data_IF_260999619562
#
_entry.id   IF_260999619562
#
_cell.length_a   1.000
_cell.length_b   1.000
_cell.length_c   1.000
_cell.angle_alpha   90.00
_cell.angle_beta   90.00
_cell.angle_gamma   90.00
#
_symmetry.space_group_name_H-M   'P 1'
#
loop_
_entity.id
_entity.type
_entity.pdbx_description
1 polymer ?
#
# COMPACT_ATOMS: atom_id res chain seq x y z
N UNK A 1 -33.79 1.26 -5.43
CA UNK A 1 -32.65 0.68 -6.84
C UNK A 1 -32.48 1.19 -7.52
N UNK A 2 -33.35 2.50 -8.16
CA UNK A 2 -33.34 3.05 -9.66
C UNK A 2 -32.12 4.14 -9.10
N UNK A 3 -31.88 4.56 -8.06
CA UNK A 3 -30.46 5.29 -7.55
C UNK A 3 -29.43 4.78 -7.60
N UNK A 4 -29.31 3.40 -7.19
CA UNK A 4 -27.97 2.53 -7.46
C UNK A 4 -28.13 2.25 -8.58
N UNK A 5 -28.37 1.81 -9.95
CA UNK A 5 -28.21 1.33 -10.74
C UNK A 5 -27.70 2.81 -11.57
N UNK A 6 -28.26 4.08 -11.19
CA UNK A 6 -28.07 5.62 -12.24
C UNK A 6 -26.24 5.88 -11.98
N UNK A 7 -26.21 6.00 -10.17
CA UNK A 7 -24.65 5.83 -9.93
C UNK A 7 -23.86 4.98 -10.30
N UNK A 8 -24.60 3.93 -10.66
CA UNK A 8 -23.08 2.63 -10.77
C UNK A 8 -23.40 3.02 -12.61
N UNK A 9 -23.85 3.43 -13.12
CA UNK A 9 -23.88 3.70 -14.58
C UNK A 9 -23.10 5.13 -14.70
N UNK A 10 -23.16 6.30 -13.90
CA UNK A 10 -22.86 7.70 -13.84
C UNK A 10 -21.26 6.62 -13.22
N UNK A 11 -20.40 6.19 -12.31
CA UNK A 11 -19.28 5.86 -12.16
C UNK A 11 -18.63 4.52 -13.12
N UNK A 12 -19.47 4.35 -14.00
CA UNK A 12 -19.22 3.60 -15.21
C UNK A 12 -18.43 4.49 -16.05
N UNK A 13 -18.90 5.69 -16.41
CA UNK A 13 -18.98 6.98 -17.64
C UNK A 13 -18.00 7.30 -16.85
N UNK A 14 -17.37 7.69 -15.77
CA UNK A 14 -16.40 8.20 -15.26
C UNK A 14 -15.32 7.43 -15.18
N UNK A 15 -15.59 6.25 -15.84
CA UNK A 15 -13.96 5.58 -16.19
C UNK A 15 -13.75 4.30 -14.32
N UNK A 16 -14.59 4.56 -13.90
CA UNK A 16 -14.59 3.81 -12.74
C UNK A 16 -15.33 2.53 -12.46
N UNK A 17 -14.12 0.91 -12.44
CA UNK A 17 -15.07 -0.33 -12.14
C UNK A 17 -15.99 -0.52 -11.35
N UNK A 18 -17.03 -0.61 -11.25
CA UNK A 18 -18.10 -1.05 -10.56
C UNK A 18 -18.65 -2.38 -10.44
N UNK A 19 -19.07 -3.13 -9.33
CA UNK A 19 -19.53 -4.57 -9.15
C UNK A 19 -20.64 -4.65 -8.02
N UNK A 20 -21.46 -5.18 -8.02
CA UNK A 20 -22.54 -5.42 -7.27
C UNK A 20 -21.92 -6.34 -5.82
N UNK A 21 -22.43 -5.48 -4.93
CA UNK A 21 -22.38 -6.45 -2.98
C UNK A 21 -22.79 -6.26 -2.77
N UNK A 22 -22.85 -7.08 -1.54
CA UNK A 22 -23.90 -6.83 -0.41
C UNK A 22 -23.44 -5.75 0.50
N UNK A 23 -23.94 -5.38 0.74
CA UNK A 23 -24.18 -3.93 2.32
C UNK A 23 -23.64 -5.09 3.59
N UNK A 24 -24.29 -5.96 4.21
CA UNK A 24 -23.99 -6.25 5.85
C UNK A 24 -22.15 -6.78 5.87
N UNK A 25 -22.21 -7.88 4.18
CA UNK A 25 -21.13 -8.60 4.30
C UNK A 25 -19.96 -8.20 3.47
N UNK A 26 -20.72 -6.77 3.00
CA UNK A 26 -19.10 -6.08 1.93
C UNK A 26 -18.99 -7.23 0.51
N UNK A 27 -19.32 -8.39 0.58
CA UNK A 27 -18.85 -9.31 -0.64
C UNK A 27 -19.68 -9.30 -2.06
N UNK A 28 -18.73 -9.03 -3.01
CA UNK A 28 -19.54 -9.22 -4.12
C UNK A 28 -20.53 -10.11 -4.60
N UNK A 29 -21.46 -9.93 -5.12
CA UNK A 29 -23.12 -10.80 -5.90
C UNK A 29 -22.15 -11.34 -6.99
N UNK A 30 -21.14 -11.60 -7.02
CA UNK A 30 -20.93 -11.93 -8.50
C UNK A 30 -19.85 -13.51 -8.04
N UNK A 31 -20.71 -14.52 -8.93
CA UNK A 31 -19.41 -16.14 -8.87
C UNK A 31 -18.00 -15.42 -9.03
N UNK A 32 -18.02 -14.59 -9.98
CA UNK A 32 -16.38 -14.26 -10.46
C UNK A 32 -16.41 -12.86 -10.42
N UNK A 33 -16.02 -12.34 -9.77
CA UNK A 33 -15.48 -10.61 -9.97
C UNK A 33 -14.01 -10.48 -10.29
N UNK A 34 -13.19 -11.13 -10.46
CA UNK A 34 -11.86 -10.95 -10.45
C UNK A 34 -11.39 -9.96 -12.00
N UNK A 35 -12.25 -10.77 -12.60
CA UNK A 35 -12.38 -9.87 -13.94
C UNK A 35 -12.31 -8.44 -14.44
N UNK A 36 -13.16 -8.23 -13.31
CA UNK A 36 -13.62 -6.97 -13.16
C UNK A 36 -12.91 -5.81 -12.18
N UNK A 37 -11.38 -6.49 -12.11
CA UNK A 37 -10.12 -6.17 -11.88
C UNK A 37 -8.91 -5.47 -12.93
N UNK A 38 -9.27 -6.15 -13.88
CA UNK A 38 -8.76 -5.84 -15.23
C UNK A 38 -9.56 -4.91 -16.19
N UNK A 39 -10.78 -5.54 -16.68
CA UNK A 39 -11.40 -4.83 -17.51
C UNK A 39 -12.85 -4.14 -16.16
N UNK A 40 -13.47 -2.91 -16.91
CA UNK A 40 -14.63 -2.34 -16.35
C UNK A 40 -15.88 -3.48 -16.89
N UNK A 41 -16.82 -3.27 -16.10
CA UNK A 41 -18.08 -3.98 -16.40
C UNK A 41 -18.68 -2.59 -18.19
N UNK A 42 -19.82 -4.04 -18.86
CA UNK A 42 -20.24 -3.12 -19.54
C UNK A 42 -21.98 -2.45 -19.02
N UNK A 43 -22.47 -1.28 -19.90
CA UNK A 43 -23.30 -0.79 -19.26
C UNK A 43 -24.38 -2.13 -19.10
N UNK A 44 -24.91 -2.86 -20.24
CA UNK A 44 -25.72 -4.09 -19.66
C UNK A 44 -25.56 -5.20 -18.65
N UNK A 45 -24.02 -4.95 -18.44
CA UNK A 45 -24.07 -6.41 -17.27
C UNK A 45 -24.20 -5.16 -15.87
N UNK A 46 -23.72 -4.02 -15.91
CA UNK A 46 -24.24 -2.95 -14.64
C UNK A 46 -25.74 -3.13 -14.29
N UNK A 47 -26.39 -2.84 -15.72
CA UNK A 47 -27.87 -2.72 -15.79
C UNK A 47 -28.88 -3.88 -15.08
N UNK A 48 -27.88 -5.38 -15.59
CA UNK A 48 -28.79 -6.54 -15.29
C UNK A 48 -28.78 -6.77 -13.61
N UNK A 49 -27.41 -6.22 -13.21
CA UNK A 49 -26.79 -6.46 -11.67
C UNK A 49 -27.74 -5.45 -10.53
N UNK A 50 -28.46 -4.01 -11.33
CA UNK A 50 -28.79 -3.34 -10.32
C UNK A 50 -30.35 -3.11 -10.35
N UNK A 51 -30.42 -3.64 -11.60
CA UNK A 51 -32.35 -3.63 -12.12
C UNK A 51 -33.20 -4.73 -11.23
N UNK A 52 -32.69 -6.03 -10.72
CA UNK A 52 -33.51 -6.94 -10.36
C UNK A 52 -33.21 -7.02 -9.12
N UNK A 53 -32.62 -6.41 -7.86
CA UNK A 53 -32.28 -6.23 -6.89
C UNK A 53 -31.76 -7.34 -6.54
N UNK A 54 -30.99 -7.49 -7.22
CA UNK A 54 -29.35 -8.40 -7.25
C UNK A 54 -28.49 -7.95 -5.94
N UNK A 55 -28.35 -6.69 -6.20
CA UNK A 55 -27.74 -5.84 -5.41
C UNK A 55 -27.98 -5.00 -4.54
N UNK A 56 -27.39 -5.03 -3.04
CA UNK A 56 -28.32 -3.75 -2.54
C UNK A 56 -26.88 -2.73 -1.78
N UNK A 57 -26.07 -2.78 -2.32
CA UNK A 57 -24.89 -1.70 -2.83
C UNK A 57 -23.89 -2.22 -3.95
N UNK A 58 -23.55 -0.93 -4.09
CA UNK A 58 -21.96 -0.94 -5.26
C UNK A 58 -21.05 -0.69 -4.41
N UNK A 59 -19.87 -1.40 -5.53
CA UNK A 59 -18.77 -1.05 -5.10
C UNK A 59 -17.51 -0.54 -5.83
N UNK A 60 -16.60 0.02 -5.54
CA UNK A 60 -15.60 0.69 -7.00
C UNK A 60 -14.61 -0.55 -6.78
N UNK A 61 -14.32 -0.95 -7.85
CA UNK A 61 -12.72 -1.29 -7.49
C UNK A 61 -11.48 -0.77 -8.09
N UNK A 62 -10.28 -0.76 -7.14
CA UNK A 62 -9.50 0.60 -7.15
C UNK A 62 -8.78 -0.47 -8.11
N UNK A 63 -7.56 0.51 -8.34
CA UNK A 63 -6.33 0.45 -9.33
C UNK A 63 -6.42 0.66 -10.61
N UNK A 64 -5.23 0.22 -11.67
CA UNK A 64 -5.04 0.81 -12.71
C UNK A 64 -6.69 0.23 -13.98
N UNK A 65 -7.81 -0.23 -13.67
CA UNK A 65 -8.87 -0.74 -13.98
C UNK A 65 -9.66 0.60 -13.99
N UNK A 66 -9.50 1.26 -12.74
CA UNK A 66 -10.31 2.88 -12.51
C UNK A 66 -9.91 3.76 -12.83
N UNK A 67 -8.69 3.66 -13.79
CA UNK A 67 -7.52 4.85 -13.80
C UNK A 67 -6.32 5.38 -12.70
N UNK A 68 -6.00 4.29 -12.05
CA UNK A 68 -5.24 4.46 -10.86
C UNK A 68 -5.68 4.97 -9.82
N UNK A 69 -7.21 4.30 -9.45
CA UNK A 69 -7.83 4.84 -8.28
C UNK A 69 -7.16 3.93 -7.36
N UNK A 70 -7.06 4.87 -6.21
CA UNK A 70 -6.61 4.26 -4.89
C UNK A 70 -7.30 5.04 -3.55
N UNK A 71 -7.43 4.21 -2.61
CA UNK A 71 -8.64 5.20 -1.94
C UNK A 71 -8.05 5.03 -0.69
N UNK A 72 -7.81 5.85 0.60
CA UNK A 72 -7.23 5.71 2.20
C UNK A 72 -8.50 4.95 2.82
N UNK A 73 -8.30 4.01 3.49
CA UNK A 73 -9.68 3.79 4.18
C UNK A 73 -9.00 3.62 5.75
N UNK A 74 -9.96 4.40 6.28
CA UNK A 74 -9.87 4.90 8.34
C UNK A 74 -10.96 4.02 8.54
N UNK A 75 -10.47 2.70 9.14
CA UNK A 75 -11.25 2.12 10.31
C UNK A 75 -11.49 2.47 11.64
N UNK A 76 -10.09 3.75 11.95
CA UNK A 76 -10.45 4.16 13.22
C UNK A 76 -10.85 5.44 12.80
N UNK A 77 -11.81 5.80 13.14
CA UNK A 77 -12.91 7.33 12.89
C UNK A 77 -11.93 8.44 13.61
N UNK A 78 -11.58 8.56 14.94
CA UNK A 78 -10.47 9.29 15.45
C UNK A 78 -9.43 9.90 14.57
N UNK A 79 -9.24 9.31 13.89
CA UNK A 79 -8.02 9.20 13.57
C UNK A 79 -8.30 10.18 12.45
N UNK A 80 -8.84 10.21 11.50
CA UNK A 80 -9.21 10.67 10.51
C UNK A 80 -9.11 12.63 10.43
N UNK A 81 -9.72 12.67 11.60
CA UNK A 81 -9.42 14.21 11.74
C UNK A 81 -7.86 14.78 11.77
N UNK A 82 -7.61 14.29 13.21
CA UNK A 82 -6.08 14.70 13.18
C UNK A 82 -5.18 14.43 12.42
N UNK A 83 -5.66 13.52 11.23
CA UNK A 83 -4.75 13.08 9.81
C UNK A 83 -5.16 14.55 8.79
N UNK A 84 -6.06 14.23 8.74
CA UNK A 84 -6.59 15.43 7.39
C UNK A 84 -6.26 17.14 8.37
N UNK A 85 -6.18 17.06 9.48
CA UNK A 85 -5.37 18.64 10.02
C UNK A 85 -3.73 18.49 9.70
N UNK A 86 -3.10 17.58 9.50
CA UNK A 86 -1.27 17.21 9.02
C UNK A 86 -1.40 17.83 7.48
N UNK A 87 -2.59 16.97 6.91
CA UNK A 87 -2.47 17.08 5.25
C UNK A 87 -2.44 18.92 4.83
N UNK A 88 -3.08 19.06 5.39
CA UNK A 88 -3.66 20.56 5.56
C UNK A 88 -2.77 21.42 5.79
N UNK A 89 -1.44 20.74 6.99
CA UNK A 89 -0.44 21.75 7.61
C UNK A 89 0.69 21.76 6.97
N UNK A 90 0.61 20.46 5.58
CA UNK A 90 1.63 20.57 4.65
C UNK A 90 1.24 21.30 3.61
N UNK A 91 -0.17 20.65 2.74
CA UNK A 91 -0.72 21.52 1.99
C UNK A 91 -1.90 21.44 1.69
N UNK A 92 -2.39 22.48 2.13
CA UNK A 92 -4.07 22.90 1.74
C UNK A 92 -4.64 22.91 0.49
N UNK A 93 -3.90 23.00 -0.32
CA UNK A 93 -4.86 22.62 -1.54
C UNK A 93 -5.02 21.26 -2.12
N UNK A 94 -3.62 20.28 -1.73
CA UNK A 94 -3.91 18.64 -1.41
C UNK A 94 -5.36 18.25 -0.66
N UNK A 95 -5.49 19.10 0.36
CA UNK A 95 -6.45 18.48 1.28
C UNK A 95 -7.60 18.68 0.90
N UNK A 96 -7.87 20.53 -0.26
CA UNK A 96 -9.09 20.62 -0.50
C UNK A 96 -9.48 19.68 -1.95
N UNK A 97 -8.59 19.18 -2.69
CA UNK A 97 -8.94 17.92 -3.75
C UNK A 97 -9.38 16.85 -3.55
N UNK A 98 -8.83 16.14 -2.11
CA UNK A 98 -9.77 14.91 -1.70
C UNK A 98 -11.13 14.45 -2.09
N UNK A 99 -11.40 13.57 -2.80
CA UNK A 99 -13.10 13.08 -2.35
C UNK A 99 -13.15 12.28 -0.89
N UNK A 100 -13.70 12.66 -0.28
CA UNK A 100 -14.06 11.82 1.10
C UNK A 100 -15.30 12.13 1.62
N UNK A 101 -15.47 10.28 1.50
CA UNK A 101 -17.05 9.46 2.30
C UNK A 101 -16.99 9.21 3.35
N UNK A 102 -17.81 9.42 4.08
CA UNK A 102 -18.27 8.39 5.84
C UNK A 102 -18.77 7.38 5.43
N UNK A 103 -18.03 6.07 5.88
CA UNK A 103 -18.19 4.60 5.96
C UNK A 103 -19.51 4.38 7.00
N UNK A 104 -20.22 3.33 6.68
CA UNK A 104 -21.51 3.08 7.39
C UNK A 104 -21.37 2.64 8.48
N UNK A 105 -19.81 2.38 9.03
CA UNK A 105 -19.35 2.12 10.25
C UNK A 105 -18.46 3.36 11.22
N UNK A 106 -18.85 4.64 10.96
CA UNK A 106 -18.67 6.38 10.90
C UNK A 106 -16.55 6.10 10.40
N UNK A 107 -16.40 4.79 10.21
CA UNK A 107 -14.82 5.12 9.51
C UNK A 107 -15.25 6.31 8.10
N UNK A 108 -13.88 5.88 7.67
CA UNK A 108 -13.59 7.05 6.13
C UNK A 108 -13.02 7.28 5.40
N UNK A 109 -13.16 6.80 4.08
CA UNK A 109 -12.63 6.71 2.54
C UNK A 109 -12.18 8.19 1.86
N UNK A 110 -11.20 8.25 1.81
CA UNK A 110 -10.34 9.29 1.00
C UNK A 110 -10.01 8.55 -0.21
N UNK A 111 -10.76 9.91 -1.47
CA UNK A 111 -10.16 8.71 -2.91
C UNK A 111 -9.36 9.69 -3.60
N UNK A 112 -8.11 9.14 -4.42
CA UNK A 112 -7.67 10.06 -5.23
C UNK A 112 -7.18 9.09 -5.97
N UNK A 113 -6.92 9.53 -7.47
CA UNK A 113 -5.82 8.92 -8.34
C UNK A 113 -4.30 9.50 -8.51
N UNK A 114 -3.59 7.98 -8.73
CA UNK A 114 -1.98 8.33 -8.61
C UNK A 114 -1.44 7.57 -9.95
N UNK A 115 -0.69 7.95 -10.20
CA UNK A 115 0.40 7.57 -11.73
C UNK A 115 1.05 5.78 -10.69
N UNK A 116 1.32 5.96 -9.65
CA UNK A 116 1.82 4.84 -8.62
C UNK A 116 0.66 4.19 -7.77
N UNK A 117 -0.23 2.98 -8.11
CA UNK A 117 -1.26 2.36 -7.26
C UNK A 117 -0.62 1.04 -7.09
N UNK A 118 -0.06 0.85 -5.65
CA UNK A 118 0.46 -0.55 -5.34
C UNK A 118 -0.77 -1.20 -5.05
N UNK A 119 -0.97 -2.42 -3.65
CA UNK A 119 -1.67 -3.44 -3.67
C UNK A 119 -2.37 -2.55 -2.51
N UNK A 120 -3.41 -3.37 -1.62
CA UNK A 120 -3.49 -2.70 -0.33
C UNK A 120 -1.94 -2.63 0.99
N UNK A 121 -2.35 -1.52 1.52
CA UNK A 121 -1.36 -1.66 2.68
C UNK A 121 -2.18 -0.89 3.78
N UNK A 122 -0.99 -2.04 5.02
CA UNK A 122 -1.66 -1.60 5.99
C UNK A 122 -0.36 -0.05 6.31
N UNK A 123 -1.16 1.02 6.72
CA UNK A 123 -0.33 2.18 7.45
C UNK A 123 -0.03 2.27 8.45
N UNK A 124 -1.26 2.32 8.86
CA UNK A 124 -1.58 2.47 10.78
C UNK A 124 -2.01 0.74 11.11
N UNK A 125 -1.76 0.25 12.16
CA UNK A 125 -1.79 -1.01 12.98
C UNK A 125 -1.88 -0.29 14.65
N UNK A 126 -2.66 -0.95 15.29
CA UNK A 126 -2.42 -1.02 16.79
C UNK A 126 -3.02 -2.40 17.17
N UNK A 127 -1.95 -3.15 17.62
CA UNK A 127 -1.98 -4.58 18.12
C UNK A 127 -2.52 -4.97 18.71
N UNK A 128 -2.89 -4.32 20.26
CA UNK A 128 -3.43 -3.80 21.22
C UNK A 128 -4.94 -3.67 21.49
N UNK A 129 -5.54 -3.36 20.21
CA UNK A 129 -6.91 -2.89 19.94
C UNK A 129 -7.84 -4.04 20.72
N UNK A 130 -8.71 -3.50 21.59
CA UNK A 130 -9.18 -4.73 21.89
C UNK A 130 -10.78 -4.82 21.10
N UNK A 131 -10.55 -4.52 20.04
CA UNK A 131 -11.99 -5.30 19.27
C UNK A 131 -11.52 -6.34 18.17
N UNK A 132 -10.36 -6.49 18.00
CA UNK A 132 -9.75 -7.47 17.66
C UNK A 132 -9.25 -6.92 16.26
N UNK A 133 -9.70 -5.68 15.23
CA UNK A 133 -8.97 -5.16 14.69
C UNK A 133 -7.81 -4.10 14.35
N UNK A 134 -6.85 -4.71 14.37
CA UNK A 134 -5.53 -4.53 14.33
C UNK A 134 -5.08 -3.34 13.25
N UNK A 135 -5.70 -3.32 12.23
CA UNK A 135 -5.34 -2.18 10.98
C UNK A 135 -6.34 -0.93 11.11
N UNK A 136 -6.07 0.51 11.79
CA UNK A 136 -6.74 1.36 11.77
C UNK A 136 -6.86 2.28 10.10
N UNK A 137 -5.35 2.35 9.43
CA UNK A 137 -6.04 3.00 8.52
C UNK A 137 -4.82 2.35 7.49
N UNK A 138 -5.69 1.73 6.08
CA UNK A 138 -5.05 1.25 5.37
C UNK A 138 -5.28 1.75 4.33
N UNK A 139 -4.51 1.46 2.88
CA UNK A 139 -4.83 1.88 1.26
C UNK A 139 -6.14 0.51 0.70
N UNK A 140 -6.97 1.06 -0.24
CA UNK A 140 -7.47 -0.05 -1.27
C UNK A 140 -6.56 0.35 -2.93
N UNK A 141 -5.93 -0.18 -3.67
CA UNK A 141 -5.32 -0.24 -4.03
C UNK A 141 -5.35 -1.06 -5.08
N UNK A 142 -4.21 -1.92 -5.82
CA UNK A 142 -4.89 -2.85 -7.07
C UNK A 142 -5.16 -4.30 -6.25
N UNK A 143 -6.43 -4.56 -7.11
CA UNK A 143 -6.87 -5.95 -6.37
C UNK A 143 -8.02 -5.66 -5.60
N UNK A 144 -8.15 -4.52 -4.98
CA UNK A 144 -8.86 -4.24 -4.13
C UNK A 144 -10.75 -3.41 -4.49
N UNK A 145 -11.66 -3.11 -3.83
CA UNK A 145 -12.37 -2.53 -4.08
C UNK A 145 -13.23 -2.08 -2.53
N UNK A 146 -13.82 -1.07 -2.61
CA UNK A 146 -14.56 -0.46 -1.66
C UNK A 146 -15.98 0.23 -2.04
N UNK A 147 -16.94 -0.03 -1.10
CA UNK A 147 -18.25 0.52 -0.82
C UNK A 147 -18.58 2.24 -1.14
N UNK A 148 -19.43 2.45 -1.97
CA UNK A 148 -19.48 3.56 -2.19
C UNK A 148 -20.46 4.23 -2.58
N UNK A 149 -20.91 5.56 -2.38
CA UNK A 149 -22.62 6.14 -2.36
C UNK A 149 -22.98 6.02 -3.58
N UNK A 150 -24.23 5.62 -3.92
CA UNK A 150 -25.10 5.46 -2.56
C UNK A 150 -25.58 4.66 -1.85
N UNK A 151 -24.82 3.38 -1.78
CA UNK A 151 -24.66 2.54 -0.43
C UNK A 151 -25.27 3.18 0.57
N UNK A 152 -26.37 2.33 1.12
CA UNK A 152 -26.98 3.13 2.37
C UNK A 152 -25.55 2.90 3.47
N UNK A 153 -25.71 3.96 4.47
CA UNK A 153 -24.24 4.25 5.49
C UNK A 153 -23.17 4.79 4.71
N UNK A 154 -22.69 5.29 3.31
CA UNK A 154 -22.08 5.53 3.03
C UNK A 154 -22.41 7.48 2.51
N UNK A 155 -21.86 8.16 3.05
CA UNK A 155 -22.32 9.34 2.64
C UNK A 155 -20.93 10.15 2.34
N UNK A 156 -21.26 11.13 0.96
CA UNK A 156 -20.11 12.06 0.73
C UNK A 156 -19.99 13.49 1.75
N UNK A 157 -19.08 13.50 2.02
CA UNK A 157 -18.32 14.81 3.13
C UNK A 157 -17.76 15.93 2.08
N UNK A 158 -16.66 15.64 1.35
CA UNK A 158 -16.20 16.78 0.21
C UNK A 158 -15.77 16.14 -1.04
N UNK A 159 -16.13 16.86 -2.00
CA UNK A 159 -16.21 16.74 -3.49
C UNK A 159 -16.71 15.49 -3.44
N UNK A 160 -16.96 14.88 -5.23
CA UNK A 160 -17.89 13.67 -5.71
C UNK A 160 -16.83 13.03 -6.10
N UNK A 161 -17.23 11.86 -6.77
CA UNK A 161 -16.40 10.80 -7.56
C UNK A 161 -16.21 11.03 -8.88
N UNK A 162 -17.09 12.19 -9.15
CA UNK A 162 -16.54 12.98 -10.70
C UNK A 162 -15.82 13.48 -10.54
N UNK A 163 -15.46 14.71 -9.40
CA UNK A 163 -13.78 14.87 -9.24
C UNK A 163 -12.90 14.83 -8.85
N UNK A 164 -12.96 13.34 -8.94
CA UNK A 164 -11.29 12.65 -8.71
C UNK A 164 -10.07 13.56 -9.04
N UNK A 165 -9.13 13.87 -8.37
CA UNK A 165 -8.12 14.34 -8.28
C UNK A 165 -6.81 13.51 -8.62
N UNK A 166 -6.09 13.43 -10.09
CA UNK A 166 -4.82 13.02 -10.13
C UNK A 166 -3.64 13.49 -9.34
N UNK A 167 -2.64 12.78 -7.85
CA UNK A 167 -2.05 13.45 -7.30
C UNK A 167 -0.61 12.87 -8.22
N UNK A 168 0.22 13.88 -7.55
CA UNK A 168 1.53 13.70 -7.97
C UNK A 168 1.56 12.28 -7.25
N UNK A 169 3.01 11.85 -7.17
CA UNK A 169 3.72 10.75 -6.99
C UNK A 169 4.04 10.90 -5.26
N UNK A 170 4.37 12.40 -5.07
CA UNK A 170 4.72 13.08 -3.94
C UNK A 170 4.21 13.16 -3.14
N UNK A 171 2.79 14.12 -3.68
CA UNK A 171 1.47 14.10 -3.01
C UNK A 171 0.97 13.23 -2.23
N UNK A 172 0.80 11.33 -3.34
CA UNK A 172 0.36 10.70 -2.27
C UNK A 172 1.39 9.89 -0.94
N UNK A 173 2.59 10.09 -1.66
CA UNK A 173 3.39 9.69 -0.49
C UNK A 173 3.34 10.58 1.11
N UNK A 174 3.40 11.47 0.58
CA UNK A 174 2.88 13.24 1.88
C UNK A 174 1.56 11.86 2.41
N UNK A 175 1.16 11.71 2.03
CA UNK A 175 -1.16 11.40 2.40
C UNK A 175 -0.36 9.38 3.06
N UNK A 176 -0.07 8.71 2.69
CA UNK A 176 0.60 7.75 3.19
C UNK A 176 1.49 7.51 4.30
N UNK A 177 2.36 8.71 4.26
CA UNK A 177 3.62 8.95 5.24
C UNK A 177 2.67 9.69 6.56
N UNK A 178 1.96 10.56 6.25
CA UNK A 178 1.29 10.93 7.86
C UNK A 178 0.15 9.99 8.14
N UNK A 179 -0.56 8.95 7.18
CA UNK A 179 -0.97 8.00 7.75
C UNK A 179 -0.33 7.05 8.58
N UNK A 180 1.00 7.13 8.36
CA UNK A 180 1.57 5.86 8.82
C UNK A 180 1.96 6.11 10.25
N UNK A 181 2.24 7.36 10.58
CA UNK A 181 2.54 8.14 11.19
C UNK A 181 1.51 7.88 12.85
N UNK A 182 0.49 6.92 12.56
CA UNK A 182 -0.41 6.98 13.63
C UNK A 182 -0.15 6.02 14.02
N UNK A 183 0.72 4.79 13.79
CA UNK A 183 0.62 3.17 14.22
C UNK A 183 1.51 3.66 15.52
N UNK A 184 0.35 2.59 16.16
CA UNK A 184 0.06 2.61 17.80
C UNK A 184 1.45 1.38 17.95
N UNK A 185 2.76 1.61 18.50
CA UNK A 185 3.27 0.62 18.28
C UNK A 185 3.14 -0.16 19.92
N UNK A 186 3.26 -1.09 19.71
CA UNK A 186 3.37 -2.07 21.13
C UNK A 186 4.63 -2.00 21.88
N UNK A 187 4.47 -1.70 23.03
CA UNK A 187 5.98 -1.43 23.77
C UNK A 187 6.53 -2.18 23.16
N UNK A 188 7.91 -2.30 22.48
CA UNK A 188 8.97 -3.08 22.28
C UNK A 188 9.11 -3.61 23.67
N UNK A 189 9.14 -4.84 23.94
CA UNK A 189 10.20 -5.72 25.30
C UNK A 189 11.02 -5.04 25.16
N UNK A 190 11.82 -4.52 25.61
CA UNK A 190 13.39 -3.99 25.46
C UNK A 190 13.81 -4.91 25.04
N UNK A 191 14.30 -5.14 23.74
CA UNK A 191 15.03 -6.02 23.43
C UNK A 191 16.58 -6.03 24.58
N UNK A 192 16.61 -6.99 25.29
CA UNK A 192 18.39 -6.74 25.99
C UNK A 192 18.72 -6.10 24.95
N UNK A 193 19.27 -4.88 24.84
CA UNK A 193 20.73 -4.56 24.60
C UNK A 193 21.64 -5.29 25.30
N UNK A 194 22.46 -6.14 24.62
CA UNK A 194 23.72 -7.17 24.64
C UNK A 194 24.75 -5.40 25.00
N UNK A 195 24.61 -5.14 25.81
CA UNK A 195 25.99 -3.65 26.06
C UNK A 195 27.17 -5.39 26.20
N UNK A 196 27.39 -5.34 24.67
CA UNK A 196 28.59 -5.85 24.69
C UNK A 196 29.61 -4.72 25.50
N UNK A 197 29.76 -4.78 26.91
CA UNK A 197 31.00 -4.03 27.64
C UNK A 197 32.24 -4.82 26.88
N UNK A 198 32.60 -4.54 25.88
CA UNK A 198 33.53 -4.84 25.38
C UNK A 198 34.56 -3.71 24.59
N UNK A 199 35.62 -3.73 25.15
CA UNK A 199 36.27 -2.27 25.26
C UNK A 199 36.55 -2.30 23.32
N UNK A 200 36.62 -0.38 22.88
CA UNK A 200 36.94 -0.07 21.71
C UNK A 200 37.58 -0.60 21.02
N UNK A 201 37.70 -2.00 20.30
CA UNK A 201 38.63 -2.77 19.39
C UNK A 201 38.17 -2.45 17.76
N UNK A 202 39.40 -1.56 17.61
CA UNK A 202 39.33 -0.85 16.12
C UNK A 202 38.91 -2.28 14.49
N UNK A 203 37.62 -1.81 14.84
CA UNK A 203 37.37 -3.42 13.83
C UNK A 203 36.91 -2.45 12.84
N UNK A 204 37.90 -2.89 11.36
CA UNK A 204 38.02 -2.26 10.09
C UNK A 204 36.73 -2.84 9.52
N UNK A 205 36.51 -1.61 8.45
CA UNK A 205 34.77 -1.86 7.87
C UNK A 205 34.32 -3.60 7.85
N UNK A 206 33.06 -3.53 8.11
CA UNK A 206 32.87 -4.99 7.98
C UNK A 206 32.48 -5.08 6.67
N UNK A 207 32.07 -6.46 6.08
CA UNK A 207 31.63 -6.82 5.31
C UNK A 207 30.32 -6.19 4.42
N UNK A 208 29.48 -6.44 5.47
CA UNK A 208 27.77 -6.15 5.61
C UNK A 208 27.64 -4.55 5.37
N UNK A 209 28.33 -4.29 6.19
CA UNK A 209 28.47 -2.71 6.30
C UNK A 209 28.73 -1.96 4.59
N UNK A 210 30.25 -2.45 4.63
CA UNK A 210 30.21 -2.03 2.91
C UNK A 210 29.68 -2.36 1.83
N UNK A 211 28.76 -3.20 2.04
CA UNK A 211 28.12 -4.13 1.09
C UNK A 211 26.55 -2.99 1.13
N UNK A 212 26.33 -2.55 2.70
CA UNK A 212 24.75 -1.62 2.54
C UNK A 212 25.19 -0.23 1.85
N UNK A 213 26.74 0.16 2.24
CA UNK A 213 27.17 1.37 1.19
C UNK A 213 27.46 1.44 -0.16
N UNK A 214 27.92 0.67 -0.81
CA UNK A 214 28.08 0.52 -2.15
C UNK A 214 27.46 -1.24 -2.91
N UNK A 215 26.72 -1.78 -2.46
CA UNK A 215 26.01 -3.23 -2.71
C UNK A 215 25.23 -2.25 -4.18
N UNK A 216 25.37 -3.27 -5.39
CA UNK A 216 23.84 -2.74 -6.39
C UNK A 216 22.64 -3.47 -6.22
N UNK A 217 21.69 -3.23 -5.36
CA UNK A 217 20.71 -3.63 -4.89
C UNK A 217 19.48 -3.26 -6.18
N UNK A 218 19.68 -2.53 -7.05
CA UNK A 218 18.66 -3.33 -8.33
C UNK A 218 19.06 -4.39 -9.36
N UNK A 219 20.33 -4.67 -9.33
CA UNK A 219 21.07 -5.55 -9.83
C UNK A 219 20.69 -6.81 -9.00
N UNK A 220 20.88 -7.09 -7.59
CA UNK A 220 20.16 -7.66 -6.90
C UNK A 220 18.87 -8.53 -7.40
N UNK A 221 18.09 -7.52 -7.09
CA UNK A 221 16.50 -7.66 -7.14
C UNK A 221 16.38 -8.08 -8.68
N UNK A 222 16.74 -7.89 -9.74
CA UNK A 222 16.38 -7.90 -10.92
C UNK A 222 16.87 -9.49 -11.40
N UNK A 223 18.16 -10.16 -10.99
CA UNK A 223 18.62 -11.68 -10.88
C UNK A 223 17.80 -12.39 -10.19
N UNK A 224 16.99 -11.90 -9.16
CA UNK A 224 15.96 -12.55 -8.43
C UNK A 224 14.21 -12.55 -9.18
N UNK A 225 14.70 -12.23 -10.10
CA UNK A 225 12.98 -11.95 -11.06
C UNK A 225 12.59 -10.38 -10.33
N UNK A 226 13.04 -9.61 -9.57
CA UNK A 226 12.03 -8.54 -9.55
C UNK A 226 12.39 -7.44 -10.87
N UNK A 227 10.72 -6.88 -10.95
CA UNK A 227 10.46 -6.09 -12.12
C UNK A 227 11.10 -5.09 -11.82
N UNK A 228 11.63 -4.10 -12.30
CA UNK A 228 11.78 -2.68 -11.62
C UNK A 228 10.61 -2.03 -12.49
N UNK A 229 9.48 -0.84 -12.12
CA UNK A 229 8.45 0.15 -12.41
C UNK A 229 8.69 0.89 -12.95
N UNK A 230 9.33 1.95 -11.82
CA UNK A 230 9.47 3.32 -12.02
C UNK A 230 10.29 3.95 -11.13
N UNK A 231 10.79 4.98 -10.85
CA UNK A 231 11.84 6.05 -9.99
C UNK A 231 11.23 7.21 -10.07
N UNK A 232 10.37 7.72 -8.36
CA UNK A 232 10.38 9.23 -8.11
C UNK A 232 11.54 9.36 -7.18
N UNK A 233 12.53 10.56 -7.49
CA UNK A 233 13.34 11.21 -6.99
C UNK A 233 13.94 10.18 -6.43
N UNK A 234 14.94 9.79 -5.38
CA UNK A 234 15.38 8.85 -4.96
C UNK A 234 15.10 7.62 -4.62
N UNK A 235 13.90 7.25 -5.06
CA UNK A 235 12.97 5.82 -4.70
C UNK A 235 12.69 5.16 -5.86
N UNK A 236 13.18 3.82 -5.82
CA UNK A 236 12.90 3.33 -7.17
C UNK A 236 11.58 2.03 -6.67
N UNK A 237 10.48 1.86 -7.19
CA UNK A 237 9.56 1.21 -7.07
C UNK A 237 10.14 -0.34 -8.12
N UNK A 238 9.30 -1.46 -7.47
CA UNK A 238 9.82 -2.83 -7.86
C UNK A 238 8.52 -3.74 -7.78
N UNK A 239 8.46 -4.90 -8.67
CA UNK A 239 7.69 -5.40 -8.61
C UNK A 239 8.07 -6.42 -8.40
N UNK A 240 7.35 -7.88 -7.83
CA UNK A 240 7.64 -9.04 -7.67
C UNK A 240 7.49 -9.64 -8.72
N UNK A 241 8.25 -11.18 -8.67
CA UNK A 241 7.96 -12.43 -9.33
C UNK A 241 6.75 -12.54 -9.47
N UNK A 242 5.97 -12.97 -10.78
CA UNK A 242 5.10 -13.43 -11.32
C UNK A 242 3.92 -12.48 -10.84
N UNK A 243 3.61 -11.59 -10.74
CA UNK A 243 2.83 -10.25 -10.56
C UNK A 243 2.93 -9.40 -11.95
N UNK A 244 1.82 -9.34 -12.86
CA UNK A 244 1.79 -9.11 -13.71
C UNK A 244 1.52 -6.82 -13.78
N UNK A 245 1.04 -6.56 -12.76
CA UNK A 245 0.79 -4.93 -12.85
C UNK A 245 1.13 -4.93 -11.09
N UNK A 246 0.99 -3.23 -11.09
CA UNK A 246 1.70 -2.78 -9.96
C UNK A 246 3.06 -2.74 -9.14
N UNK A 247 2.51 -2.29 -8.10
CA UNK A 247 4.27 -2.26 -7.29
C UNK A 247 3.90 -3.27 -6.24
N UNK A 248 5.22 -3.83 -5.12
CA UNK A 248 5.69 -4.73 -4.55
C UNK A 248 5.95 -4.58 -3.46
N UNK A 249 7.16 -3.84 -3.57
CA UNK A 249 8.01 -2.77 -2.61
C UNK A 249 8.72 -1.81 -3.38
N UNK A 250 9.53 -1.13 -2.70
CA UNK A 250 10.38 0.43 -2.55
C UNK A 250 12.09 0.38 -2.34
N UNK A 251 12.75 0.73 -3.31
CA UNK A 251 14.12 1.16 -2.72
C UNK A 251 14.48 2.28 -2.40
N UNK A 252 15.35 2.74 -1.32
CA UNK A 252 15.60 3.64 -0.68
C UNK A 252 14.76 4.88 -0.43
N UNK A 253 14.10 4.60 0.21
CA UNK A 253 12.68 5.11 0.52
C UNK A 253 13.31 6.45 1.63
N UNK A 254 13.17 7.65 1.32
CA UNK A 254 13.65 7.99 2.52
C UNK A 254 14.79 9.01 2.57
N UNK A 255 15.61 8.42 1.29
CA UNK A 255 17.09 8.01 1.36
C UNK A 255 18.12 7.45 2.28
N UNK A 256 17.41 6.11 2.71
CA UNK A 256 17.54 5.46 3.82
C UNK A 256 18.58 4.19 3.67
N UNK A 257 18.55 3.92 1.89
CA UNK A 257 18.87 2.41 1.50
C UNK A 257 18.52 1.15 1.89
N UNK A 258 17.70 1.62 1.99
CA UNK A 258 16.39 -0.01 2.95
C UNK A 258 15.10 -0.11 1.66
N UNK A 259 15.57 -1.19 1.72
CA UNK A 259 13.88 -2.18 0.97
C UNK A 259 12.81 -2.13 1.53
N UNK A 260 11.79 -2.01 0.81
CA UNK A 260 10.47 -2.53 1.70
C UNK A 260 9.56 -3.08 1.07
N UNK A 261 8.90 -4.43 1.23
CA UNK A 261 8.39 -4.94 0.78
C UNK A 261 6.89 -5.13 1.43
N UNK A 262 6.07 -4.38 0.91
CA UNK A 262 4.32 -4.63 1.34
C UNK A 262 3.52 -5.67 0.84
N UNK A 263 4.30 -6.41 -0.45
CA UNK A 263 3.66 -7.81 -0.81
C UNK A 263 3.50 -8.94 0.31
N UNK A 264 2.61 -9.43 0.27
CA UNK A 264 1.86 -10.65 1.38
C UNK A 264 2.81 -12.25 0.32
N UNK A 265 2.91 -11.96 -0.55
CA UNK A 265 3.04 -13.00 -1.50
C UNK A 265 4.07 -12.80 -2.29
N UNK A 266 5.74 -12.65 -1.79
CA UNK A 266 7.07 -12.38 -2.29
C UNK A 266 8.16 -13.16 -1.44
N UNK A 267 7.91 -14.50 -0.79
CA UNK A 267 8.77 -15.22 -0.22
C UNK A 267 10.09 -15.08 -1.35
N UNK A 268 11.78 -15.60 -0.64
CA UNK A 268 11.69 -15.47 0.63
C UNK A 268 11.60 -14.40 1.63
N UNK A 269 11.23 -13.37 1.11
CA UNK A 269 10.98 -11.93 2.04
C UNK A 269 9.71 -11.51 2.62
N UNK A 270 9.71 -11.38 3.82
CA UNK A 270 8.60 -11.13 4.67
C UNK A 270 7.89 -10.14 4.18
N UNK A 271 6.49 -10.04 4.58
CA UNK A 271 5.91 -8.68 3.65
C UNK A 271 5.74 -7.94 5.31
N UNK A 272 5.59 -6.43 4.98
CA UNK A 272 5.57 -5.25 5.55
C UNK A 272 7.16 -5.23 6.79
N UNK A 273 8.27 -5.78 5.97
CA UNK A 273 9.21 -5.49 6.07
C UNK A 273 10.58 -4.73 5.58
N UNK A 274 11.14 -3.84 6.25
CA UNK A 274 12.32 -3.67 5.72
C UNK A 274 13.70 -4.05 5.94
N UNK A 275 14.39 -4.14 4.55
CA UNK A 275 15.77 -4.82 4.65
C UNK A 275 16.40 -3.84 4.07
N UNK A 276 17.88 -3.78 4.94
CA UNK A 276 19.21 -3.15 4.40
C UNK A 276 19.63 -3.95 3.23
N UNK A 277 20.54 -3.06 2.51
CA UNK A 277 21.31 -3.76 1.39
C UNK A 277 21.75 -5.35 1.43
N UNK A 278 22.29 -5.68 2.43
CA UNK A 278 23.12 -6.71 3.11
C UNK A 278 22.20 -8.01 3.85
N UNK A 279 20.82 -7.31 4.63
CA UNK A 279 19.85 -8.27 4.62
C UNK A 279 19.44 -8.75 3.42
N UNK A 280 18.37 -7.94 2.56
CA UNK A 280 18.24 -8.02 1.46
C UNK A 280 18.86 -9.04 0.65
N UNK A 281 20.36 -8.93 0.35
CA UNK A 281 21.24 -10.14 0.20
C UNK A 281 21.24 -11.51 1.07
N UNK A 282 21.32 -11.44 2.30
CA UNK A 282 21.11 -12.38 3.19
C UNK A 282 19.73 -13.21 3.05
N UNK A 283 19.01 -12.51 2.78
CA UNK A 283 17.43 -12.99 2.81
C UNK A 283 17.50 -13.95 1.06
N UNK A 284 17.58 -13.04 0.35
CA UNK A 284 17.60 -13.56 -1.26
C UNK A 284 18.73 -14.96 -2.20
N UNK A 285 19.87 -14.37 -1.50
CA UNK A 285 21.25 -15.66 -1.71
C UNK A 285 21.06 -16.51 -1.27
N UNK A 286 21.03 -16.73 0.27
CA UNK A 286 21.64 -17.14 1.35
C UNK A 286 20.48 -17.53 2.22
N UNK A 287 19.18 -17.35 2.04
CA UNK A 287 17.99 -18.17 2.88
C UNK A 287 18.01 -17.31 4.32
N UNK A 288 18.81 -16.42 4.35
CA UNK A 288 18.85 -15.20 5.80
C UNK A 288 19.86 -15.67 6.76
N UNK A 289 20.87 -17.08 6.24
CA UNK A 289 22.63 -16.69 6.42
C UNK A 289 23.03 -15.67 6.30
N UNK A 290 23.09 -14.72 7.30
CA UNK A 290 24.02 -13.57 7.24
C UNK A 290 25.80 -13.52 7.29
N UNK A 291 25.67 -14.66 8.01
CA UNK A 291 27.69 -15.45 8.00
C UNK A 291 27.50 -16.00 7.44
N UNK A 292 27.06 -16.97 6.09
CA UNK A 292 27.36 -16.89 4.70
C UNK A 292 27.96 -16.20 4.07
N UNK A 293 26.35 -14.88 4.03
CA UNK A 293 26.50 -13.50 3.11
C UNK A 293 27.73 -12.81 3.37
N UNK A 294 28.10 -12.39 4.65
CA UNK A 294 29.12 -11.77 5.28
C UNK A 294 30.68 -12.61 4.97
N UNK A 295 30.76 -14.05 4.82
CA UNK A 295 31.57 -14.64 4.01
C UNK A 295 31.94 -14.50 2.85
N UNK A 296 30.65 -14.77 2.09
CA UNK A 296 30.82 -14.42 -0.01
C UNK A 296 31.38 -12.82 0.05
N UNK A 297 30.85 -11.88 0.80
CA UNK A 297 31.03 -10.85 0.99
C UNK A 297 32.69 -10.35 0.86
N UNK A 298 32.74 -10.88 1.90
CA UNK A 298 34.78 -10.84 2.08
C UNK A 298 35.28 -11.35 0.75
N UNK A 299 34.77 -12.67 0.36
CA UNK A 299 35.85 -13.28 -0.84
C UNK A 299 35.32 -11.91 -2.07
N UNK A 300 34.44 -11.50 -2.12
CA UNK A 300 34.08 -10.45 -3.03
C UNK A 300 34.57 -9.23 -3.00
N UNK A 301 35.55 -9.18 -1.90
CA UNK A 301 36.15 -8.04 -1.77
C UNK A 301 35.48 -6.79 -1.12
N UNK A 302 34.55 -6.75 -0.35
CA UNK A 302 33.65 -5.89 0.53
C UNK A 302 34.24 -5.99 1.77
N UNK A 303 34.11 -4.66 2.56
CA UNK A 303 35.24 -5.04 4.01
C UNK A 303 36.88 -4.52 4.00
N UNK A 304 37.39 -4.21 4.84
CA UNK A 304 38.75 -3.61 4.76
C UNK A 304 39.93 -5.18 4.97
N UNK A 305 40.64 -5.38 3.80
CA UNK A 305 41.70 -6.09 3.52
C UNK A 305 42.67 -6.32 4.96
N UNK A 306 42.68 -7.36 5.72
CA UNK A 306 43.20 -7.48 6.72
C UNK A 306 44.64 -7.61 6.11
#
# INVERSE_FOLDING_TARGET
>A
METLLHTALAYLGQGLSVIPVTRETKAPRLAHWQPYQERRATPAEVTRWFTRGYADALAVVAGPVSGNLEVLDFDAADLFAPWLAQVRAVDGLLAERLVVHRTQHGGYHVWYRSPVVAGNQKLAVDPERSDGKVTLIETRGAGGYVLAPPSAGYVPLQNTLAALSELTAEERETLLRLARGFTRAAPRPACPTQRSDGAPHSHGLRPGDDYNRRGDVPDLLTRHGWQYVCQHGAVSHWRRPGKVQGVSATWNYGGRGTFYCFSTNAPPLEPERSYTAFGLLAALDYGGDFRAAAQALRQAGYGERR
#
